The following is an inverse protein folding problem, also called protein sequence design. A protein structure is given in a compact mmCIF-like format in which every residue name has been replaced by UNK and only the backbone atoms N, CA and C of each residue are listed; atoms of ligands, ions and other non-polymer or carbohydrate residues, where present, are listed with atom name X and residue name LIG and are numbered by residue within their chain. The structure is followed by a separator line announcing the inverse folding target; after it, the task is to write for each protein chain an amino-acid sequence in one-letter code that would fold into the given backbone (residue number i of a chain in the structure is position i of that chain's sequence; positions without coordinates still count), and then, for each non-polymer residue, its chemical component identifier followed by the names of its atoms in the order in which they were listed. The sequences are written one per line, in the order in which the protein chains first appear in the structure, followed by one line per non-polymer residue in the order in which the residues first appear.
data_IF_281432722653
#
_entry.id   IF_281432722653
#
_cell.length_a   1.000
_cell.length_b   1.000
_cell.length_c   1.000
_cell.angle_alpha   90.00
_cell.angle_beta   90.00
_cell.angle_gamma   90.00
#
_symmetry.space_group_name_H-M   'P 1'
#
loop_
_entity.id
_entity.type
_entity.pdbx_description
1 polymer ?
#
# COMPACT_ATOMS: atom_id res chain seq x y z
N UNK A 1 11.54 -27.18 11.51
CA UNK A 1 12.31 -26.05 11.91
C UNK A 1 11.79 -25.24 11.21
N UNK A 2 10.92 -24.62 10.84
CA UNK A 2 10.50 -23.14 9.88
C UNK A 2 10.46 -22.23 10.55
N UNK A 3 11.33 -21.02 9.87
CA UNK A 3 11.28 -19.49 10.01
C UNK A 3 9.56 -19.24 10.32
N UNK A 4 9.41 -18.99 11.36
CA UNK A 4 8.59 -18.19 11.81
C UNK A 4 9.09 -16.60 11.24
N UNK A 5 8.66 -16.26 10.42
CA UNK A 5 9.19 -14.57 9.58
C UNK A 5 8.75 -14.02 10.66
N UNK A 6 10.00 -13.12 11.41
CA UNK A 6 9.76 -11.89 11.66
C UNK A 6 9.34 -10.62 10.49
N UNK A 7 8.03 -10.46 10.56
CA UNK A 7 7.74 -9.18 9.85
C UNK A 7 9.03 -8.40 9.21
N UNK A 8 9.37 -8.58 8.08
CA UNK A 8 10.38 -7.28 7.37
C UNK A 8 9.85 -5.87 8.06
N UNK A 9 9.04 -5.65 8.31
CA UNK A 9 8.41 -4.18 9.20
C UNK A 9 8.10 -4.61 10.15
N UNK A 10 7.87 -3.79 11.38
CA UNK A 10 7.73 -3.60 13.00
C UNK A 10 6.54 -3.26 12.42
N UNK A 11 5.43 -3.29 13.43
CA UNK A 11 4.27 -3.19 13.19
C UNK A 11 3.95 -1.69 13.37
N UNK A 12 4.76 -0.96 14.01
CA UNK A 12 4.63 0.43 14.02
C UNK A 12 5.70 1.04 12.62
N UNK A 13 6.10 0.62 11.83
CA UNK A 13 6.58 1.01 10.45
C UNK A 13 5.74 0.68 9.55
N UNK A 14 4.85 -0.47 9.35
CA UNK A 14 3.59 -1.15 9.05
C UNK A 14 2.68 0.24 9.24
N UNK A 15 2.14 1.04 10.49
CA UNK A 15 1.30 1.76 10.28
C UNK A 15 1.77 2.99 10.05
N UNK A 16 2.64 3.16 9.80
CA UNK A 16 3.12 4.52 9.47
C UNK A 16 3.32 4.52 7.91
N UNK A 17 3.78 3.24 7.11
CA UNK A 17 3.37 3.17 6.02
C UNK A 17 1.99 3.10 5.14
N UNK A 18 1.48 2.60 5.97
CA UNK A 18 -0.52 2.96 5.54
C UNK A 18 -0.59 4.27 5.65
N UNK A 19 -0.11 4.63 6.63
CA UNK A 19 -0.73 6.53 6.71
C UNK A 19 0.14 7.22 5.23
N UNK A 20 1.30 7.23 5.44
CA UNK A 20 1.95 7.60 3.85
C UNK A 20 1.28 7.15 2.77
N UNK A 21 0.80 5.79 2.52
CA UNK A 21 0.18 5.27 1.54
C UNK A 21 -1.58 6.05 1.14
N UNK A 22 -2.16 6.63 2.86
CA UNK A 22 -3.47 7.33 2.61
C UNK A 22 -3.09 8.50 1.71
N UNK A 23 -1.62 9.40 1.54
CA UNK A 23 -1.07 10.53 1.24
C UNK A 23 -0.88 11.16 2.60
N UNK A 24 -0.80 10.74 3.63
CA UNK A 24 -1.04 12.16 5.06
C UNK A 24 0.72 12.54 4.76
N UNK A 25 0.99 13.72 5.25
CA UNK A 25 2.75 14.34 5.88
C UNK A 25 2.38 13.66 6.92
N UNK A 26 4.28 13.82 7.42
CA UNK A 26 4.80 13.31 8.83
C UNK A 26 3.84 14.00 9.47
N UNK A 27 3.83 14.98 9.89
CA UNK A 27 3.03 16.02 10.82
C UNK A 27 1.49 15.24 11.38
N UNK A 28 0.92 14.84 10.02
CA UNK A 28 -0.89 14.39 10.40
C UNK A 28 -0.01 13.18 11.22
N UNK A 29 0.87 12.45 10.72
CA UNK A 29 0.85 10.84 11.50
C UNK A 29 1.31 10.87 12.72
N UNK A 30 2.41 12.02 12.67
CA UNK A 30 2.69 12.12 14.02
C UNK A 30 1.55 12.54 14.91
N UNK A 31 0.55 13.32 14.88
CA UNK A 31 -0.58 13.63 15.26
C UNK A 31 -1.47 12.27 15.19
N UNK A 32 -1.83 11.55 14.56
CA UNK A 32 -2.67 10.14 14.84
C UNK A 32 -2.20 9.47 15.48
N UNK A 33 -0.64 8.91 15.12
CA UNK A 33 0.11 8.24 15.72
C UNK A 33 0.92 8.45 17.52
N UNK A 34 0.01 9.51 18.03
CA UNK A 34 0.56 10.38 19.26
C UNK A 34 2.14 10.56 19.45
N UNK A 35 2.87 10.60 18.54
CA UNK A 35 4.14 10.66 18.66
C UNK A 35 4.86 12.23 17.79
N UNK A 36 6.03 12.02 17.48
CA UNK A 36 6.84 13.24 17.35
C UNK A 36 6.90 13.04 15.61
N UNK A 37 6.87 14.15 14.98
CA UNK A 37 7.51 13.76 13.34
C UNK A 37 8.80 13.38 13.09
N UNK A 38 9.75 13.74 14.40
CA UNK A 38 11.34 12.87 14.09
C UNK A 38 10.95 11.23 14.47
N UNK A 39 10.43 10.83 14.83
CA UNK A 39 9.80 9.76 15.46
C UNK A 39 9.17 9.12 13.91
N UNK A 40 8.22 9.42 13.73
CA UNK A 40 7.93 9.46 12.07
C UNK A 40 8.97 9.10 10.90
N UNK A 41 9.88 10.01 10.65
CA UNK A 41 10.62 9.97 10.07
C UNK A 41 12.24 9.16 10.24
N UNK A 42 12.10 8.69 11.65
CA UNK A 42 13.38 7.55 11.99
C UNK A 42 12.39 6.44 11.32
N UNK A 43 11.05 6.23 11.34
CA UNK A 43 10.10 4.88 11.65
C UNK A 43 10.60 4.90 9.94
N UNK A 44 9.93 5.81 9.25
CA UNK A 44 10.33 5.66 7.50
C UNK A 44 11.23 5.41 6.94
N UNK A 45 12.25 6.06 7.36
CA UNK A 45 13.68 5.87 6.94
C UNK A 45 14.11 4.26 7.61
N UNK A 46 13.83 3.42 8.63
CA UNK A 46 14.46 1.93 9.03
C UNK A 46 12.92 1.25 7.86
N UNK A 47 11.97 1.62 7.31
CA UNK A 47 10.72 1.19 6.71
C UNK A 47 11.47 0.85 5.43
N UNK A 48 12.10 2.11 5.05
CA UNK A 48 12.56 1.92 3.47
C UNK A 48 13.68 1.24 3.77
N UNK A 49 14.75 1.27 4.08
CA UNK A 49 16.19 0.70 4.27
C UNK A 49 15.47 -0.78 4.50
N UNK A 50 14.95 -1.67 5.34
CA UNK A 50 14.17 -2.85 5.28
C UNK A 50 13.76 -3.02 3.84
N UNK A 51 13.06 -2.30 3.19
CA UNK A 51 12.64 -2.76 2.02
C UNK A 51 13.19 -2.46 0.77
N UNK A 52 14.88 -1.86 1.07
CA UNK A 52 15.16 -1.20 -0.13
C UNK A 52 14.77 -0.52 -0.65
N UNK A 53 13.93 0.73 -0.04
CA UNK A 53 13.47 1.89 -1.34
C UNK A 53 13.98 2.74 -1.16
N UNK A 54 13.91 3.23 -2.49
CA UNK A 54 15.01 4.58 -2.69
C UNK A 54 14.07 5.92 -1.59
N UNK A 55 12.33 5.68 -1.74
CA UNK A 55 11.67 6.43 -1.38
C UNK A 55 10.86 6.49 -0.32
N UNK A 56 9.86 7.01 0.00
CA UNK A 56 8.64 6.89 0.79
C UNK A 56 7.58 6.49 0.21
N UNK A 57 7.17 6.60 -1.09
CA UNK A 57 6.22 6.18 -2.41
C UNK A 57 6.82 4.90 -3.38
N UNK A 58 7.93 4.19 -3.06
CA UNK A 58 8.74 3.30 -3.57
C UNK A 58 8.46 2.14 -2.15
N UNK A 59 8.48 2.78 -1.17
CA UNK A 59 8.18 1.81 -0.04
C UNK A 59 6.66 1.38 -0.05
N UNK A 60 6.39 2.21 0.25
CA UNK A 60 4.38 2.03 -0.01
C UNK A 60 4.45 1.14 -1.01
N UNK A 61 4.67 0.83 -2.55
CA UNK A 61 4.40 -0.14 -3.61
C UNK A 61 5.32 -1.38 -3.36
N UNK A 62 6.73 -1.87 -3.33
CA UNK A 62 7.44 -2.38 -2.15
C UNK A 62 6.42 -3.38 -1.31
N UNK A 63 6.02 -2.52 -0.19
CA UNK A 63 5.32 -2.25 0.88
C UNK A 63 4.09 -3.99 0.69
N UNK A 64 3.25 -3.01 -0.47
CA UNK A 64 1.87 -3.47 -0.87
C UNK A 64 2.32 -4.92 -2.08
N UNK A 65 3.46 -4.76 -3.04
CA UNK A 65 3.70 -5.72 -4.18
C UNK A 65 4.07 -7.42 -3.30
N UNK A 66 4.48 -7.08 -2.13
CA UNK A 66 5.20 -7.97 -1.00
C UNK A 66 4.01 -8.49 0.31
N UNK A 67 2.91 -8.18 -0.06
CA UNK A 67 1.65 -8.47 1.12
C UNK A 67 1.72 -8.20 2.66
N UNK A 68 3.04 -7.33 2.46
CA UNK A 68 3.29 -6.33 3.86
C UNK A 68 2.50 -5.37 4.43
N UNK A 69 1.33 -4.96 3.57
CA UNK A 69 -0.15 -4.11 3.34
C UNK A 69 -0.56 -4.30 2.71
N UNK A 70 -2.25 -4.16 3.81
CA UNK A 70 -3.43 -4.51 2.96
C UNK A 70 -3.73 -3.30 2.49
N UNK A 71 -4.48 -3.70 0.82
CA UNK A 71 -4.73 -2.66 0.12
C UNK A 71 -5.99 -2.00 0.99
N UNK A 72 -6.91 -2.83 1.65
CA UNK A 72 -8.05 -2.38 2.62
C UNK A 72 -7.46 -1.46 3.69
N UNK A 73 -6.32 -1.52 4.22
CA UNK A 73 -5.89 -0.92 5.17
C UNK A 73 -5.37 0.53 4.19
N UNK A 74 -5.30 0.70 3.09
CA UNK A 74 -4.66 2.00 2.68
C UNK A 74 -6.41 3.06 1.69
N UNK A 75 -6.84 1.90 1.44
CA UNK A 75 -8.41 2.71 0.92
C UNK A 75 -9.71 1.84 0.96
N UNK A 76 -10.47 1.68 1.49
CA UNK A 76 -11.75 0.87 1.19
C UNK A 76 -12.22 1.12 -0.19
N UNK A 77 -12.80 0.12 -1.02
CA UNK A 77 -13.58 0.08 -1.88
C UNK A 77 -14.18 1.26 -2.38
N UNK A 78 -15.01 1.46 -1.47
CA UNK A 78 -15.88 2.90 -1.65
C UNK A 78 -15.21 4.21 -1.62
N UNK A 79 -14.03 4.91 -0.79
CA UNK A 79 -12.93 5.40 -1.04
C UNK A 79 -12.51 5.83 -2.62
N UNK A 80 -12.03 4.52 -2.94
CA UNK A 80 -11.47 3.80 -3.87
C UNK A 80 -12.16 4.61 -5.48
N UNK A 81 -13.77 3.93 -5.13
CA UNK A 81 -14.95 4.60 -6.47
C UNK A 81 -14.77 5.90 -6.04
N UNK A 82 -15.48 6.50 -5.24
CA UNK A 82 -15.72 7.56 -5.02
C UNK A 82 -14.52 8.89 -5.43
N UNK A 83 -12.98 8.30 -5.29
CA UNK A 83 -11.54 9.09 -5.95
C UNK A 83 -11.96 9.03 -7.48
N UNK A 84 -12.09 7.87 -8.03
CA UNK A 84 -12.47 7.64 -9.47
C UNK A 84 -13.79 8.42 -9.94
N UNK A 85 -14.46 7.90 -9.26
CA UNK A 85 -16.25 9.15 -9.76
C UNK A 85 -15.78 10.54 -9.74
N UNK A 86 -14.51 11.11 -8.74
CA UNK A 86 -14.10 12.66 -8.98
C UNK A 86 -13.47 12.57 -10.11
N UNK A 87 -12.74 11.88 -10.80
CA UNK A 87 -11.72 12.07 -11.83
C UNK A 87 -12.77 11.98 -13.64
N UNK A 88 -14.18 11.67 -13.22
CA UNK A 88 -14.26 11.67 -14.32
C UNK A 88 -14.87 10.32 -14.98
N UNK A 89 -16.18 9.98 -15.94
CA UNK A 89 -16.05 8.86 -16.33
C UNK A 89 -15.27 8.07 -17.31
N UNK A 90 -14.63 8.99 -18.04
CA UNK A 90 -13.21 8.13 -18.56
C UNK A 90 -12.45 7.75 -17.91
N UNK A 91 -11.31 8.28 -16.90
CA UNK A 91 -10.69 8.10 -15.86
C UNK A 91 -11.36 6.31 -15.15
N UNK A 92 -12.80 6.30 -15.23
CA UNK A 92 -13.30 5.40 -14.22
C UNK A 92 -13.31 4.06 -15.30
N UNK A 93 -13.62 4.19 -16.44
CA UNK A 93 -13.97 3.25 -17.83
C UNK A 93 -12.53 2.79 -18.54
N UNK A 94 -11.28 3.84 -18.55
CA UNK A 94 -9.93 2.93 -18.11
C UNK A 94 -9.84 2.00 -17.48
N UNK A 95 -9.41 2.61 -16.23
CA UNK A 95 -9.41 1.72 -15.26
C UNK A 95 -10.17 0.32 -15.28
N UNK A 96 -11.46 0.17 -15.49
CA UNK A 96 -12.07 -1.00 -15.43
C UNK A 96 -11.97 -1.72 -16.77
N UNK A 97 -11.44 -0.95 -17.54
CA UNK A 97 -10.81 -1.97 -19.00
C UNK A 97 -9.62 -2.64 -18.61
N UNK A 98 -8.67 -1.90 -17.61
CA UNK A 98 -7.72 -2.59 -17.43
C UNK A 98 -8.01 -3.78 -16.80
N UNK A 99 -8.41 -3.32 -15.49
CA UNK A 99 -8.73 -4.62 -14.85
C UNK A 99 -9.38 -5.58 -15.14
N UNK A 100 -10.26 -5.60 -15.88
CA UNK A 100 -11.10 -6.63 -16.88
C UNK A 100 -10.17 -7.44 -17.50
N UNK A 101 -8.88 -6.67 -18.05
CA UNK A 101 -7.92 -7.20 -18.87
C UNK A 101 -7.15 -8.22 -18.38
N UNK A 102 -6.83 -7.79 -16.66
CA UNK A 102 -5.79 -8.11 -16.09
C UNK A 102 -6.74 -9.91 -15.43
N UNK A 103 -7.64 -9.54 -15.18
CA UNK A 103 -8.20 -10.31 -14.84
C UNK A 103 -8.82 -11.60 -15.52
N UNK A 104 -9.30 -11.55 -16.90
CA UNK A 104 -9.07 -12.10 -17.62
C UNK A 104 -7.55 -12.88 -18.08
N UNK A 105 -6.70 -12.26 -18.21
CA UNK A 105 -5.31 -12.57 -18.28
C UNK A 105 -4.87 -13.68 -16.81
N UNK A 106 -5.36 -13.13 -15.63
CA UNK A 106 -4.86 -13.93 -14.56
C UNK A 106 -5.97 -15.55 -14.46
N UNK A 107 -6.66 -15.33 -14.93
CA UNK A 107 -7.84 -16.77 -14.67
C UNK A 107 -6.50 -17.88 -15.31
N UNK A 108 -6.23 -19.22 -14.88
CA UNK A 108 -5.45 -19.77 -14.84
C UNK A 108 -6.21 -21.02 -16.03
N UNK A 109 -5.61 -21.25 -16.97
CA UNK A 109 -5.51 -22.75 -18.01
C UNK A 109 -6.23 -23.56 -16.63
N UNK A 110 -7.89 -23.27 -16.02
CA UNK A 110 -8.26 -24.66 -15.44
C UNK A 110 -8.99 -25.72 -16.90
N UNK A 111 -7.84 -26.19 -17.61
CA UNK A 111 -7.75 -27.42 -18.93
C UNK A 111 -6.17 -28.33 -18.79
N UNK A 112 -6.53 -28.63 -17.49
CA UNK A 112 -5.46 -30.13 -17.76
C UNK A 112 -6.87 -31.35 -17.26
N UNK A 113 -7.07 -31.84 -18.25
CA UNK A 113 -8.09 -33.08 -18.60
C UNK A 113 -7.01 -34.13 -17.93
#
# INVERSE_FOLDING_TARGET
MGERQDSVLTQRERKVLVLVGRGLTNREIARRLFTSTSTVKICLHQACVKLKARNRAQAVILAMKRGLLDTQELYSLDELAALLASLGPEATETVAQLLKSKLEQARPLSGIE
#
